data_IF_381270887330
#
_entry.id   IF_381270887330
#
_cell.length_a   1.000
_cell.length_b   1.000
_cell.length_c   1.000
_cell.angle_alpha   90.00
_cell.angle_beta   90.00
_cell.angle_gamma   90.00
#
_symmetry.space_group_name_H-M   'P 1'
#
loop_
_entity.id
_entity.type
_entity.pdbx_description
1 polymer ?
#
# COMPACT_ATOMS: atom_id res chain seq x y z
N UNK A 1 43.73 9.54 28.51
CA UNK A 1 43.04 10.00 27.56
C UNK A 1 42.51 8.93 26.60
N UNK A 2 42.12 8.06 26.47
CA UNK A 2 41.08 6.61 26.09
C UNK A 2 39.60 6.98 25.63
N UNK A 3 39.43 7.02 24.24
CA UNK A 3 38.23 7.51 23.64
C UNK A 3 37.53 6.56 23.35
N UNK A 4 36.46 6.15 23.97
CA UNK A 4 35.45 4.88 24.01
C UNK A 4 34.50 5.03 22.71
N UNK A 5 34.98 4.20 22.12
CA UNK A 5 34.23 3.29 20.15
C UNK A 5 32.74 3.11 21.24
N UNK A 6 31.98 3.80 21.32
CA UNK A 6 30.33 3.46 21.32
C UNK A 6 30.50 2.37 20.53
N UNK A 7 30.14 1.19 19.96
CA UNK A 7 29.22 0.14 19.31
C UNK A 7 27.76 0.73 19.72
N UNK A 8 27.26 1.02 18.83
CA UNK A 8 25.85 1.44 18.51
C UNK A 8 25.25 0.17 17.94
N UNK A 9 25.32 -1.03 18.79
CA UNK A 9 24.51 -2.26 18.02
C UNK A 9 22.85 -1.57 18.39
N UNK A 10 22.43 -1.79 16.87
CA UNK A 10 21.10 -1.61 16.55
C UNK A 10 20.29 -3.06 17.08
N UNK A 11 20.07 -3.71 18.25
CA UNK A 11 19.05 -4.80 18.39
C UNK A 11 18.07 -4.24 17.30
N UNK A 12 18.04 -5.43 16.20
CA UNK A 12 16.09 -5.32 15.86
C UNK A 12 15.87 -6.63 16.41
N UNK A 13 14.44 -5.96 17.47
CA UNK A 13 13.68 -6.95 18.32
C UNK A 13 13.27 -8.04 17.36
N UNK A 14 12.84 -8.72 17.15
CA UNK A 14 12.26 -9.56 16.38
C UNK A 14 10.82 -9.50 16.91
N UNK A 15 10.26 -8.38 16.20
CA UNK A 15 8.72 -8.12 16.54
C UNK A 15 7.77 -8.31 15.52
N UNK A 16 8.03 -9.62 14.81
CA UNK A 16 7.50 -10.36 13.95
C UNK A 16 7.39 -11.72 13.83
N UNK A 17 6.94 -12.72 14.78
CA UNK A 17 6.74 -14.03 14.38
C UNK A 17 6.70 -14.85 13.20
N UNK A 18 7.65 -15.51 12.78
CA UNK A 18 7.71 -15.91 11.34
C UNK A 18 7.21 -16.87 10.88
N UNK A 19 6.19 -17.39 12.15
CA UNK A 19 5.38 -18.72 11.71
C UNK A 19 3.99 -18.60 11.17
N UNK A 20 3.51 -17.20 11.37
CA UNK A 20 1.61 -16.69 10.92
C UNK A 20 2.21 -16.60 9.24
N UNK A 21 1.61 -17.31 8.70
CA UNK A 21 1.40 -17.89 7.64
C UNK A 21 0.20 -16.29 6.92
N UNK A 22 1.28 -15.59 6.33
CA UNK A 22 0.77 -13.91 6.12
C UNK A 22 -0.85 -14.29 5.25
N UNK A 23 -1.14 -15.94 4.33
CA UNK A 23 -2.06 -16.34 3.94
C UNK A 23 -3.84 -16.46 5.41
N UNK A 24 -3.41 -16.18 5.99
CA UNK A 24 -4.26 -16.73 7.69
C UNK A 24 -5.02 -15.01 7.55
N UNK A 25 -3.87 -13.68 7.03
CA UNK A 25 -4.52 -12.18 7.21
C UNK A 25 -5.51 -12.31 6.44
N UNK A 26 -5.40 -12.46 5.10
CA UNK A 26 -5.92 -12.17 4.05
C UNK A 26 -7.43 -12.47 3.59
N UNK A 27 -7.76 -13.85 4.74
CA UNK A 27 -9.03 -14.88 4.50
C UNK A 27 -10.44 -14.51 4.99
N UNK A 28 -10.50 -13.16 5.88
CA UNK A 28 -12.14 -13.05 6.63
C UNK A 28 -12.25 -11.31 6.93
N UNK A 29 -12.59 -10.92 6.13
CA UNK A 29 -12.95 -9.21 5.97
C UNK A 29 -14.22 -8.77 5.43
N UNK A 30 -14.93 -8.37 6.40
CA UNK A 30 -16.38 -7.67 6.83
C UNK A 30 -16.60 -6.23 7.19
N UNK A 31 -15.33 -5.69 7.44
CA UNK A 31 -15.93 -4.01 7.38
C UNK A 31 -14.86 -3.43 6.11
N UNK A 32 -15.15 -2.85 5.52
CA UNK A 32 -14.84 -2.15 4.39
C UNK A 32 -14.89 -0.75 4.22
N UNK A 33 -14.22 0.14 4.41
CA UNK A 33 -14.78 1.64 4.21
C UNK A 33 -15.04 1.63 2.93
N UNK A 34 -16.39 2.29 2.54
CA UNK A 34 -17.20 1.64 0.89
C UNK A 34 -16.31 2.87 0.09
N UNK A 35 -15.93 2.42 -1.27
CA UNK A 35 -16.24 3.17 -2.30
C UNK A 35 -17.41 3.17 -2.90
N UNK A 36 -18.08 4.80 -3.11
CA UNK A 36 -19.59 4.60 -3.37
C UNK A 36 -19.91 3.87 -4.58
N UNK A 37 -21.39 3.11 -4.77
CA UNK A 37 -21.92 2.76 -5.69
C UNK A 37 -21.52 2.99 -7.14
N UNK A 38 -21.44 4.68 -7.22
CA UNK A 38 -20.92 5.61 -8.18
C UNK A 38 -19.51 5.69 -8.64
N UNK A 39 -18.80 5.28 -7.94
CA UNK A 39 -17.18 5.88 -8.20
C UNK A 39 -17.07 5.58 -9.30
N UNK A 40 -17.48 4.35 -10.30
CA UNK A 40 -17.02 4.07 -11.94
C UNK A 40 -17.52 4.87 -12.83
N UNK A 41 -18.70 5.36 -12.43
CA UNK A 41 -19.63 6.65 -13.11
C UNK A 41 -18.57 7.72 -13.26
N UNK A 42 -18.45 8.16 -11.60
CA UNK A 42 -18.11 9.61 -11.30
C UNK A 42 -16.79 9.69 -11.92
N UNK A 43 -15.83 8.80 -11.96
CA UNK A 43 -14.39 8.68 -12.38
C UNK A 43 -14.42 7.94 -13.90
N UNK A 44 -15.52 7.94 -14.51
CA UNK A 44 -15.23 7.92 -16.07
C UNK A 44 -14.33 6.63 -16.02
N UNK A 45 -14.67 5.33 -15.03
CA UNK A 45 -13.70 4.44 -15.09
C UNK A 45 -14.96 2.74 -15.41
N UNK A 46 -14.84 2.65 -16.73
CA UNK A 46 -15.89 1.11 -16.92
C UNK A 46 -15.27 0.31 -16.79
N UNK A 47 -13.75 0.19 -16.57
CA UNK A 47 -12.98 -1.13 -15.55
C UNK A 47 -13.14 -0.98 -14.89
N UNK A 48 -13.64 -0.67 -13.75
CA UNK A 48 -13.70 -0.56 -12.60
C UNK A 48 -15.38 -0.91 -12.02
N UNK A 49 -15.24 -1.83 -11.14
CA UNK A 49 -16.84 -2.08 -10.74
C UNK A 49 -16.79 -1.71 -8.89
N UNK A 50 -17.80 -1.68 -8.41
CA UNK A 50 -18.05 -1.61 -7.03
C UNK A 50 -17.86 -3.02 -6.36
N UNK A 51 -16.87 -3.62 -5.94
CA UNK A 51 -17.98 -5.21 -5.14
C UNK A 51 -17.15 -5.01 -3.74
N UNK A 52 -18.16 -5.75 -2.98
CA UNK A 52 -17.90 -5.32 -1.50
C UNK A 52 -17.43 -4.12 -0.96
N UNK A 53 -18.17 -2.88 -1.41
CA UNK A 53 -17.74 -1.50 -1.14
C UNK A 53 -16.25 -1.53 -1.57
N UNK A 54 -15.42 -1.95 -2.03
CA UNK A 54 -14.40 -1.63 -3.16
C UNK A 54 -14.02 -1.59 -4.55
N UNK A 55 -13.79 -0.25 -5.01
CA UNK A 55 -13.71 -0.07 -6.38
C UNK A 55 -12.65 -1.19 -6.34
N UNK A 56 -13.09 -1.76 -7.75
CA UNK A 56 -12.30 -2.71 -7.97
C UNK A 56 -12.05 -3.11 -9.05
N UNK A 57 -10.62 -3.14 -9.93
CA UNK A 57 -10.22 -3.04 -11.34
C UNK A 57 -11.26 -4.74 -12.17
N UNK A 58 -11.32 -4.77 -13.24
CA UNK A 58 -12.31 -5.97 -13.85
C UNK A 58 -10.61 -6.44 -14.73
N UNK A 59 -9.99 -7.36 -14.12
CA UNK A 59 -8.78 -8.14 -15.25
C UNK A 59 -9.22 -9.06 -15.96
N UNK A 60 -8.74 -8.28 -17.48
CA UNK A 60 -9.56 -9.46 -17.87
C UNK A 60 -7.86 -10.31 -18.74
N UNK A 61 -7.00 -9.82 -18.54
CA UNK A 61 -5.62 -9.99 -19.43
C UNK A 61 -4.90 -10.20 -18.56
N UNK A 62 -4.43 -9.33 -17.85
CA UNK A 62 -2.86 -9.54 -16.78
C UNK A 62 -2.98 -10.93 -15.89
N UNK A 63 -1.73 -11.34 -15.45
CA UNK A 63 -1.62 -12.65 -14.66
C UNK A 63 -0.90 -11.73 -13.46
N UNK A 64 -1.55 -12.38 -12.34
CA UNK A 64 -1.42 -12.24 -10.95
C UNK A 64 0.70 -11.40 -11.06
N UNK A 65 0.80 -12.09 -11.62
CA UNK A 65 2.96 -11.21 -11.40
C UNK A 65 2.65 -9.89 -11.98
N UNK A 66 1.81 -9.86 -13.59
CA UNK A 66 1.76 -8.55 -14.14
C UNK A 66 1.22 -7.33 -13.44
N UNK A 67 0.07 -7.65 -13.03
CA UNK A 67 -1.07 -6.96 -12.11
C UNK A 67 0.06 -6.35 -10.80
N UNK A 68 0.90 -6.99 -10.57
CA UNK A 68 1.62 -6.67 -9.58
C UNK A 68 2.66 -5.84 -10.13
N UNK A 69 3.42 -5.93 -11.39
CA UNK A 69 4.68 -5.23 -11.49
C UNK A 69 3.82 -3.41 -12.33
N UNK A 70 2.58 -4.08 -12.71
CA UNK A 70 1.99 -2.88 -13.20
C UNK A 70 1.28 -1.90 -11.81
N UNK A 71 1.36 -2.53 -10.75
CA UNK A 71 0.85 -1.57 -9.44
C UNK A 71 2.24 -1.22 -8.90
N UNK A 72 3.42 -1.79 -8.83
CA UNK A 72 4.56 -1.05 -8.71
C UNK A 72 5.04 -0.35 -9.41
N UNK A 73 5.15 -0.23 -11.15
CA UNK A 73 4.93 1.00 -11.55
C UNK A 73 4.25 2.05 -11.70
N UNK A 74 3.20 1.80 -11.37
CA UNK A 74 2.00 3.21 -11.34
C UNK A 74 2.90 3.92 -9.75
N UNK A 75 3.02 3.09 -8.62
CA UNK A 75 3.45 3.99 -7.36
C UNK A 75 5.22 4.44 -7.96
N UNK A 76 5.50 4.17 -8.64
CA UNK A 76 7.03 4.65 -9.14
C UNK A 76 7.06 5.74 -9.62
N UNK A 77 6.12 5.65 -10.67
CA UNK A 77 5.61 7.08 -11.11
C UNK A 77 5.12 7.93 -10.41
N UNK A 78 4.46 7.63 -9.70
CA UNK A 78 3.87 8.84 -9.00
C UNK A 78 4.81 9.14 -7.76
N UNK A 79 5.85 8.22 -7.39
CA UNK A 79 7.03 8.82 -6.24
C UNK A 79 7.69 9.47 -7.18
N UNK A 80 8.38 9.48 -8.87
CA UNK A 80 9.33 10.10 -9.57
C UNK A 80 8.83 11.67 -9.54
N UNK A 81 7.55 11.94 -10.09
CA UNK A 81 6.83 13.00 -9.86
C UNK A 81 7.04 14.16 -8.55
N UNK A 82 7.87 13.19 -7.42
CA UNK A 82 8.11 13.86 -6.00
C UNK A 82 9.59 14.66 -6.09
N UNK A 83 10.07 13.95 -6.72
CA UNK A 83 11.48 13.82 -6.68
C UNK A 83 12.10 13.57 -5.73
N UNK A 84 11.94 13.10 -4.93
CA UNK A 84 12.22 12.11 -3.31
C UNK A 84 12.90 11.38 -4.17
N UNK A 85 14.18 11.30 -3.02
CA UNK A 85 14.46 9.75 -3.13
C UNK A 85 13.79 8.41 -2.46
N UNK A 86 13.65 7.44 -3.09
CA UNK A 86 13.14 6.56 -2.48
C UNK A 86 13.94 4.87 -2.73
N UNK A 87 14.04 3.67 -2.02
CA UNK A 87 14.56 2.71 -2.48
C UNK A 87 13.78 1.33 -2.69
N UNK A 88 13.93 0.44 -3.74
CA UNK A 88 13.40 -0.52 -3.70
C UNK A 88 14.01 -1.16 -3.13
N UNK A 89 13.12 -2.21 -2.02
CA UNK A 89 13.97 -3.28 -0.98
C UNK A 89 13.19 -4.55 -1.65
N UNK A 90 14.14 -5.46 -2.42
CA UNK A 90 13.63 -6.75 -2.55
C UNK A 90 13.63 -7.49 -1.26
N UNK A 91 13.17 -8.42 -1.01
CA UNK A 91 13.09 -9.62 0.35
C UNK A 91 13.47 -10.68 -0.60
N UNK A 92 13.58 -11.98 0.07
CA UNK A 92 13.27 -13.22 -0.15
C UNK A 92 12.44 -13.71 -0.59
N UNK A 93 11.33 -13.12 -0.21
CA UNK A 93 9.61 -13.15 0.11
C UNK A 93 9.32 -12.28 -1.41
N UNK A 94 8.30 -12.92 -2.25
CA UNK A 94 7.30 -12.31 -3.49
C UNK A 94 7.12 -10.79 -3.46
N UNK A 95 7.23 -10.09 -2.20
CA UNK A 95 6.43 -8.51 -2.12
C UNK A 95 7.53 -7.79 -2.38
N UNK A 96 7.68 -6.87 -3.14
CA UNK A 96 9.19 -6.01 -2.89
C UNK A 96 8.52 -5.08 -1.87
N UNK A 97 9.01 -3.95 -1.21
CA UNK A 97 8.94 -2.99 -0.25
C UNK A 97 9.44 -1.80 -0.65
N UNK A 98 8.59 -0.69 -0.57
CA UNK A 98 9.47 0.44 -1.14
C UNK A 98 9.58 1.46 0.50
N UNK A 99 10.95 1.95 0.11
CA UNK A 99 11.06 2.66 1.62
C UNK A 99 11.32 4.25 1.42
N UNK A 100 10.90 5.12 1.91
CA UNK A 100 11.01 5.86 1.83
C UNK A 100 12.00 7.03 3.15
N UNK A 101 11.91 8.35 2.79
CA UNK A 101 12.70 8.99 4.38
C UNK A 101 10.98 9.63 5.08
N UNK A 102 11.09 9.05 6.71
CA UNK A 102 9.87 10.05 7.25
C UNK A 102 9.51 11.33 6.89
N UNK A 103 10.63 12.03 7.04
CA UNK A 103 10.39 13.24 6.14
C UNK A 103 9.55 13.47 5.38
N UNK A 104 9.93 12.62 4.11
CA UNK A 104 8.73 13.03 3.26
C UNK A 104 7.76 12.15 3.04
N UNK A 105 6.96 11.62 3.88
CA UNK A 105 5.69 11.01 4.28
C UNK A 105 4.52 12.04 3.81
N UNK A 106 4.49 13.14 4.11
CA UNK A 106 3.36 14.38 3.66
C UNK A 106 2.90 14.15 2.56
N UNK A 107 4.69 14.33 1.71
CA UNK A 107 4.80 14.65 0.19
C UNK A 107 4.74 13.30 -0.17
N UNK A 108 5.13 12.11 -0.17
CA UNK A 108 4.48 10.84 -0.45
C UNK A 108 2.75 11.11 -0.48
N UNK A 109 1.99 11.15 0.53
CA UNK A 109 0.82 10.85 1.00
C UNK A 109 0.24 12.05 -0.07
N UNK A 110 0.32 13.33 -0.77
CA UNK A 110 -0.24 14.06 -1.15
C UNK A 110 0.09 13.81 -2.56
N UNK A 111 1.41 12.63 -3.27
CA UNK A 111 2.07 12.74 -4.06
C UNK A 111 0.65 11.19 -4.76
N UNK A 112 0.83 10.37 -4.32
CA UNK A 112 -0.27 8.90 -4.38
C UNK A 112 -1.61 9.62 -4.65
N UNK A 113 -2.44 10.40 -3.88
CA UNK A 113 -3.45 11.03 -3.71
C UNK A 113 -4.09 11.60 -5.10
N UNK A 114 -2.74 12.71 -5.07
CA UNK A 114 -3.10 13.19 -7.09
C UNK A 114 -3.06 12.00 -7.73
N UNK A 115 -2.11 11.33 -7.48
CA UNK A 115 -1.98 10.14 -8.79
C UNK A 115 -3.48 9.12 -9.04
N UNK A 116 -3.58 8.91 -7.72
CA UNK A 116 -4.71 8.31 -7.38
C UNK A 116 -6.26 8.92 -7.23
N UNK A 117 -6.66 10.03 -8.14
CA UNK A 117 -7.27 11.02 -8.14
C UNK A 117 -8.45 10.16 -8.88
N UNK A 118 -8.26 9.44 -10.25
CA UNK A 118 -8.76 8.87 -10.99
C UNK A 118 -8.60 6.86 -11.03
N UNK A 119 -7.75 6.60 -9.97
CA UNK A 119 -7.28 5.14 -10.13
C UNK A 119 -7.76 4.53 -8.42
N UNK A 120 -8.05 3.56 -8.68
CA UNK A 120 -8.40 2.64 -6.97
C UNK A 120 -7.12 1.93 -6.51
N UNK A 121 -6.93 2.84 -5.40
CA UNK A 121 -5.98 2.59 -4.85
C UNK A 121 -6.44 2.23 -3.49
N UNK A 122 -5.76 1.18 -2.61
CA UNK A 122 -6.18 1.34 -1.21
C UNK A 122 -4.98 1.21 -0.30
N UNK A 123 -4.79 1.32 0.35
CA UNK A 123 -3.79 0.94 1.61
C UNK A 123 -4.54 0.46 3.07
N UNK A 124 -3.77 -0.82 3.34
CA UNK A 124 -4.27 -1.32 5.13
C UNK A 124 -2.88 -1.06 5.59
N UNK A 125 -3.11 -0.86 6.90
CA UNK A 125 -1.98 -0.20 7.91
C UNK A 125 -1.56 -2.01 8.36
N UNK A 126 0.15 -1.96 8.52
CA UNK A 126 0.63 -3.15 9.37
C UNK A 126 0.34 -2.68 10.64
N UNK A 127 0.04 -2.95 11.76
CA UNK A 127 -0.09 -2.95 13.35
C UNK A 127 -0.34 -4.35 13.55
N UNK A 128 -0.70 -5.10 13.17
CA UNK A 128 -1.44 -6.18 14.03
C UNK A 128 -3.09 -5.95 14.15
N UNK A 129 -3.62 -4.94 13.98
CA UNK A 129 -5.13 -4.60 14.03
C UNK A 129 -5.74 -4.88 12.87
N UNK A 130 -6.94 -5.63 13.27
CA UNK A 130 -7.76 -5.25 12.05
C UNK A 130 -8.41 -3.66 11.66
N UNK A 131 -8.26 -3.37 10.50
CA UNK A 131 -8.87 -2.07 10.45
C UNK A 131 -9.30 -2.46 8.79
N UNK A 132 -10.73 -1.51 8.59
CA UNK A 132 -10.63 -1.70 6.88
C UNK A 132 -9.51 -0.70 5.91
N UNK A 133 -9.37 -0.89 4.51
CA UNK A 133 -8.73 -0.88 3.94
C UNK A 133 -9.36 0.56 3.86
N UNK A 134 -8.21 1.90 3.74
CA UNK A 134 -8.39 3.48 3.25
C UNK A 134 -8.73 3.48 1.60
N UNK A 135 -8.86 4.20 0.90
CA UNK A 135 -8.83 4.66 -0.30
C UNK A 135 -7.75 6.10 -0.02
N UNK A 136 -6.86 5.69 -0.66
CA UNK A 136 -5.79 6.85 -1.39
C UNK A 136 -6.25 8.00 -1.31
N UNK A 137 -7.25 7.94 -2.22
CA UNK A 137 -7.83 8.97 -2.95
C UNK A 137 -8.22 10.34 -1.92
N UNK A 138 -8.19 9.57 -0.80
CA UNK A 138 -9.44 10.09 0.24
C UNK A 138 -8.24 11.02 1.30
N UNK A 139 -7.42 10.76 0.65
CA UNK A 139 -6.01 12.07 1.85
C UNK A 139 -5.29 11.06 2.51
N UNK A 140 -5.44 9.89 3.27
CA UNK A 140 -5.19 9.12 3.90
C UNK A 140 -4.56 7.32 3.44
N UNK A 141 -3.93 7.57 4.54
CA UNK A 141 -3.30 5.85 4.41
C UNK A 141 -3.31 5.11 5.71
N UNK A 142 -3.62 5.41 6.64
CA UNK A 142 -3.91 5.22 8.29
C UNK A 142 -4.62 6.01 8.87
N UNK A 143 -5.17 5.43 10.30
CA UNK A 143 -5.63 5.89 10.99
C UNK A 143 -4.78 5.91 12.42
N UNK A 144 -3.93 5.30 12.22
CA UNK A 144 -2.69 5.29 13.24
C UNK A 144 -1.55 6.62 12.69
N UNK A 145 -0.95 7.65 13.30
CA UNK A 145 -0.35 8.54 12.82
C UNK A 145 1.27 7.80 13.05
N UNK A 146 1.17 6.98 13.86
CA UNK A 146 2.56 6.11 14.07
C UNK A 146 3.05 4.41 13.12
N UNK A 147 1.93 4.72 12.64
CA UNK A 147 2.14 3.73 11.57
C UNK A 147 3.47 3.89 10.70
N UNK A 148 4.20 3.19 10.36
CA UNK A 148 4.91 3.59 9.30
C UNK A 148 5.16 2.53 8.40
N UNK A 149 4.42 1.53 8.43
CA UNK A 149 4.45 0.64 7.35
C UNK A 149 2.88 0.37 6.51
N UNK A 150 2.27 0.43 5.30
CA UNK A 150 1.00 0.15 5.03
C UNK A 150 1.24 -0.53 3.66
N UNK A 151 0.68 -1.39 3.20
CA UNK A 151 0.28 -2.22 1.70
C UNK A 151 -0.71 -1.44 1.46
N UNK A 152 0.36 -1.19 0.16
CA UNK A 152 -0.82 -0.77 -1.24
C UNK A 152 -1.08 -1.89 -2.12
N UNK A 153 -2.76 -1.81 -2.51
CA UNK A 153 -3.54 -2.78 -2.96
C UNK A 153 -3.89 -2.02 -3.88
N UNK A 154 -4.36 -2.49 -5.27
CA UNK A 154 -5.33 -2.69 -6.17
C UNK A 154 -6.39 -3.92 -6.30
N UNK A 155 -7.40 -3.78 -5.91
CA UNK A 155 -8.33 -5.17 -5.81
C UNK A 155 -8.84 -5.50 -7.34
N UNK A 156 -8.53 -6.57 -7.74
CA UNK A 156 -8.82 -7.32 -9.35
C UNK A 156 -9.91 -8.51 -9.58
N UNK A 157 -10.49 -8.39 -9.79
CA UNK A 157 -11.80 -9.29 -10.42
C UNK A 157 -11.47 -9.84 -11.58
N UNK A 158 -11.42 -11.32 -12.10
CA UNK A 158 -11.92 -11.84 -13.17
C UNK A 158 -13.30 -12.52 -13.74
N UNK A 159 -13.62 -11.45 -14.68
CA UNK A 159 -15.28 -11.54 -14.73
C UNK A 159 -16.28 -12.62 -15.04
#
# INVERSE_FOLDING_TARGET
MAGSARQFNVALEPTVDPATSEEEYSRQDDAVAPAPATWPTTHHRPDVVVRKGLATLVNRTLTPHQALVTDLLFIRDALLATGIDFWLIRGNDERPVIAIDVQNRDTVVRALVAACADEPLYAKTVDGRRRPPLLVADGRLTDNPDAGIFRLYRPRIEP
#
